data_IF_884945845803
#
_entry.id   IF_884945845803
#
_cell.length_a   1.000
_cell.length_b   1.000
_cell.length_c   1.000
_cell.angle_alpha   90.00
_cell.angle_beta   90.00
_cell.angle_gamma   90.00
#
_symmetry.space_group_name_H-M   'P 1'
#
loop_
_entity.id
_entity.type
_entity.pdbx_description
1 polymer ?
#
# COMPACT_ATOMS: atom_id res chain seq x y z
N UNK A 1 18.62 -10.91 14.14
CA UNK A 1 18.74 -11.03 12.96
C UNK A 1 17.31 -10.63 12.73
N UNK A 2 17.52 -9.20 12.41
CA UNK A 2 15.92 -8.29 11.86
C UNK A 2 14.95 -8.91 11.16
N UNK A 3 13.93 -9.58 11.16
CA UNK A 3 12.82 -9.76 10.60
C UNK A 3 12.59 -8.81 9.48
N UNK A 4 12.98 -8.56 8.19
CA UNK A 4 12.88 -7.66 7.02
C UNK A 4 11.33 -7.77 6.76
N UNK A 5 10.23 -6.66 7.30
CA UNK A 5 9.09 -6.90 7.11
C UNK A 5 8.73 -7.07 5.16
N UNK A 6 7.99 -7.41 4.88
CA UNK A 6 7.55 -7.27 3.63
C UNK A 6 6.16 -7.27 3.70
N UNK A 7 5.26 -6.42 2.39
CA UNK A 7 4.13 -6.31 2.67
C UNK A 7 3.47 -5.94 0.97
N UNK A 8 2.94 -6.95 0.46
CA UNK A 8 2.41 -6.71 -0.64
C UNK A 8 0.43 -6.32 -1.15
N UNK A 9 -0.07 -5.78 -1.74
CA UNK A 9 -1.41 -4.75 -2.10
C UNK A 9 -1.78 -4.96 -3.16
N UNK A 10 -2.92 -5.42 -4.10
CA UNK A 10 -2.64 -4.66 -4.92
C UNK A 10 -3.91 -3.76 -5.14
N UNK A 11 -3.19 -2.71 -5.84
CA UNK A 11 -3.69 -1.23 -6.34
C UNK A 11 -4.23 -1.49 -7.52
N UNK A 12 -5.49 -0.84 -7.65
CA UNK A 12 -6.18 -0.44 -8.84
C UNK A 12 -5.44 0.44 -9.41
N UNK A 13 -5.33 0.44 -11.06
CA UNK A 13 -4.66 1.10 -11.92
C UNK A 13 -4.59 2.48 -11.92
N UNK A 14 -6.55 2.46 -11.91
CA UNK A 14 -6.67 4.23 -11.78
C UNK A 14 -5.79 5.01 -10.02
N UNK A 15 -5.29 4.06 -9.47
CA UNK A 15 -5.13 4.73 -8.14
C UNK A 15 -4.06 4.68 -8.07
N UNK A 16 -3.03 3.64 -9.01
CA UNK A 16 -1.73 4.07 -9.06
C UNK A 16 -1.19 5.25 -9.67
N UNK A 17 -1.80 5.41 -10.36
CA UNK A 17 -1.21 7.18 -10.83
C UNK A 17 -1.10 8.37 -9.61
N UNK A 18 -1.79 7.70 -8.64
CA UNK A 18 -1.98 9.00 -7.83
C UNK A 18 -0.90 8.39 -6.64
N UNK A 19 -0.84 6.87 -6.06
CA UNK A 19 0.29 6.47 -5.69
C UNK A 19 1.76 7.18 -6.17
N UNK A 20 1.85 7.26 -7.81
CA UNK A 20 3.25 7.20 -7.88
C UNK A 20 3.45 9.13 -8.23
N UNK A 21 2.10 9.37 -8.38
CA UNK A 21 2.33 10.83 -8.60
C UNK A 21 3.11 11.75 -9.57
N UNK A 22 2.78 13.26 -9.60
CA UNK A 22 3.43 13.52 -10.95
C UNK A 22 4.90 13.49 -10.96
N UNK A 23 5.51 12.35 -12.11
CA UNK A 23 7.24 11.95 -12.22
C UNK A 23 7.38 11.73 -11.10
N UNK A 24 6.89 10.18 -10.52
CA UNK A 24 7.12 9.86 -8.99
C UNK A 24 7.50 10.32 -8.02
N UNK A 25 7.14 11.45 -7.77
CA UNK A 25 7.61 12.71 -6.13
C UNK A 25 6.63 11.68 -5.41
N UNK A 26 5.31 11.54 -5.18
CA UNK A 26 4.68 11.11 -3.90
C UNK A 26 5.00 9.82 -3.55
N UNK A 27 5.48 8.63 -4.51
CA UNK A 27 5.86 7.41 -4.28
C UNK A 27 6.95 7.88 -3.52
N UNK A 28 8.05 8.36 -3.77
CA UNK A 28 9.25 8.66 -3.09
C UNK A 28 9.16 9.80 -1.99
N UNK A 29 8.23 10.29 -1.72
CA UNK A 29 7.92 11.21 -0.69
C UNK A 29 7.58 9.82 0.36
N UNK A 30 6.32 8.96 0.10
CA UNK A 30 6.13 7.54 0.86
C UNK A 30 7.01 7.43 1.41
N UNK A 31 8.16 6.96 0.79
CA UNK A 31 9.68 5.99 1.07
C UNK A 31 10.62 6.48 1.54
N UNK A 32 10.51 7.96 1.77
CA UNK A 32 11.07 8.99 2.71
C UNK A 32 10.69 9.26 3.71
N UNK A 33 9.50 9.09 4.12
CA UNK A 33 8.45 9.25 5.16
C UNK A 33 8.45 8.05 5.82
N UNK A 34 8.50 7.10 5.28
CA UNK A 34 7.91 5.37 5.74
C UNK A 34 9.39 4.92 6.39
N UNK A 35 10.37 5.34 5.36
CA UNK A 35 11.96 4.70 5.21
C UNK A 35 11.27 3.48 4.99
N UNK A 36 10.63 2.76 4.21
CA UNK A 36 10.51 1.96 3.64
C UNK A 36 10.41 1.83 2.16
N UNK A 37 10.72 0.19 1.26
CA UNK A 37 11.16 0.46 -0.20
C UNK A 37 9.57 0.37 -0.83
N UNK A 38 9.22 1.06 -1.66
CA UNK A 38 7.83 0.78 -2.19
C UNK A 38 8.17 0.87 -3.26
N UNK A 39 7.39 -0.54 -4.31
CA UNK A 39 7.63 -0.42 -5.49
C UNK A 39 6.80 -1.43 -6.47
N UNK A 40 6.02 -0.69 -7.17
CA UNK A 40 4.78 -0.92 -8.14
C UNK A 40 5.19 -2.00 -8.83
N UNK A 41 4.65 -2.83 -9.10
CA UNK A 41 5.06 -3.98 -10.16
C UNK A 41 4.39 -3.62 -11.56
N UNK A 42 4.97 -2.74 -12.63
CA UNK A 42 4.10 -2.92 -13.52
C UNK A 42 4.02 -3.87 -14.87
N UNK A 43 4.69 -5.44 -14.54
CA UNK A 43 5.02 -6.55 -15.00
C UNK A 43 3.62 -7.03 -15.44
N UNK A 44 2.99 -7.10 -16.68
CA UNK A 44 1.67 -7.31 -16.79
C UNK A 44 1.09 -6.24 -17.98
N UNK A 45 -0.04 -6.80 -19.08
CA UNK A 45 -0.58 -5.73 -19.74
C UNK A 45 -0.78 -4.56 -19.08
N UNK A 46 -0.62 -3.42 -19.76
CA UNK A 46 -0.79 -1.74 -19.28
C UNK A 46 -2.07 -1.79 -19.13
N UNK A 47 -3.45 -2.32 -19.79
CA UNK A 47 -4.27 -2.98 -19.13
C UNK A 47 -4.87 -3.65 -17.87
N UNK A 48 -4.27 -3.75 -17.32
CA UNK A 48 -4.45 -4.14 -16.07
C UNK A 48 -4.81 -3.92 -14.98
N UNK A 49 -6.31 -4.48 -14.71
CA UNK A 49 -7.05 -3.28 -13.46
C UNK A 49 -6.76 -3.30 -11.93
N UNK A 50 -6.00 -3.91 -12.06
CA UNK A 50 -5.04 -3.93 -10.35
C UNK A 50 -3.45 -3.66 -10.82
N UNK A 51 -2.83 -3.78 -10.26
CA UNK A 51 -0.65 -3.57 -10.17
C UNK A 51 -0.48 -4.24 -8.71
N UNK A 52 0.14 -4.71 -8.43
CA UNK A 52 0.54 -5.14 -7.30
C UNK A 52 1.72 -4.00 -6.73
N UNK A 53 1.61 -3.88 -5.68
CA UNK A 53 2.40 -2.62 -4.72
C UNK A 53 2.79 -3.75 -4.02
N UNK A 54 4.29 -3.43 -3.44
CA UNK A 54 5.21 -4.24 -2.54
C UNK A 54 5.95 -3.30 -1.94
N UNK A 55 5.87 -3.20 -0.15
CA UNK A 55 6.60 -2.17 0.53
C UNK A 55 7.61 -3.23 1.18
N UNK A 56 8.57 -2.97 1.10
CA UNK A 56 9.67 -3.54 1.73
C UNK A 56 10.84 -2.94 3.18
N UNK A 57 10.99 -3.69 4.08
CA UNK A 57 11.26 -2.29 4.90
C UNK A 57 11.84 -3.42 6.40
N UNK A 58 11.91 -2.30 7.11
CA UNK A 58 11.77 -2.91 9.03
C UNK A 58 10.17 -3.00 9.00
N UNK A 59 9.63 -3.66 10.04
CA UNK A 59 8.52 -3.91 10.53
C UNK A 59 7.62 -2.93 10.55
N UNK A 60 7.98 -1.78 11.41
CA UNK A 60 7.95 -0.32 11.34
C UNK A 60 7.65 0.32 10.43
N UNK A 61 8.62 0.19 9.44
CA UNK A 61 8.61 1.04 8.15
C UNK A 61 7.44 0.77 7.30
N UNK A 62 7.73 -0.61 7.18
CA UNK A 62 6.59 -1.42 6.69
C UNK A 62 4.60 -0.65 7.07
N UNK A 63 4.86 -0.87 8.47
CA UNK A 63 3.46 -0.59 9.21
C UNK A 63 3.38 1.21 9.12
N UNK A 64 3.93 2.15 8.57
CA UNK A 64 4.34 3.43 8.46
C UNK A 64 3.93 3.41 6.65
N UNK A 65 4.52 2.72 6.17
CA UNK A 65 4.35 2.92 4.60
C UNK A 65 3.02 2.59 4.36
N UNK A 66 2.52 1.07 5.03
CA UNK A 66 1.12 0.56 5.09
C UNK A 66 -0.30 1.81 5.35
N UNK A 67 0.33 2.73 6.05
CA UNK A 67 -0.61 3.36 6.81
C UNK A 67 -0.75 4.84 5.43
N UNK A 68 0.42 5.11 5.03
CA UNK A 68 1.01 6.63 4.29
C UNK A 68 -0.28 5.89 3.05
N UNK A 69 0.40 4.55 2.34
CA UNK A 69 -0.54 4.12 1.15
C UNK A 69 -1.66 4.05 1.35
N UNK A 70 -2.29 3.28 2.61
CA UNK A 70 -4.24 3.27 2.62
C UNK A 70 -4.56 4.63 2.78
N UNK A 71 -3.81 5.88 3.43
CA UNK A 71 -4.59 7.17 3.08
C UNK A 71 -4.86 7.25 2.18
N UNK A 72 -3.12 7.37 0.88
CA UNK A 72 -3.96 7.78 -0.30
C UNK A 72 -4.66 7.10 -1.23
N UNK A 73 -5.08 5.60 -0.72
CA UNK A 73 -6.10 4.70 -1.22
C UNK A 73 -7.71 5.21 -0.78
N UNK A 74 -7.70 5.46 0.02
CA UNK A 74 -8.44 5.72 1.21
C UNK A 74 -9.16 7.80 1.20
N UNK A 75 -8.61 8.18 0.23
CA UNK A 75 -9.16 10.00 -0.52
C UNK A 75 -10.20 9.30 -1.00
N UNK A 76 -10.72 8.60 -1.12
CA UNK A 76 -11.85 7.55 -1.73
C UNK A 76 -13.28 6.98 -0.81
N UNK A 77 -12.92 7.24 0.34
CA UNK A 77 -13.76 6.76 1.62
C UNK A 77 -14.22 5.54 2.01
N UNK A 78 -13.45 5.23 3.06
CA UNK A 78 -14.72 4.33 4.00
C UNK A 78 -14.27 2.72 4.48
N UNK A 79 -13.68 1.75 3.29
CA UNK A 79 -12.99 0.58 3.23
C UNK A 79 -12.32 0.10 4.44
N UNK A 80 -11.74 0.83 5.25
CA UNK A 80 -10.75 -0.21 6.15
C UNK A 80 -11.67 0.04 7.54
N UNK A 81 -12.38 0.72 8.04
CA UNK A 81 -12.78 0.97 9.00
C UNK A 81 -13.93 -0.08 9.35
N UNK A 82 -14.61 -0.88 8.13
CA UNK A 82 -15.15 -1.89 8.25
C UNK A 82 -14.65 -3.58 8.31
N UNK A 83 -13.70 -3.21 7.34
CA UNK A 83 -13.08 -4.76 6.84
C UNK A 83 -12.27 -4.83 8.46
N UNK A 84 -11.78 -4.32 8.62
CA UNK A 84 -11.51 -4.40 10.61
C UNK A 84 -12.04 -4.79 11.37
N UNK A 85 -13.12 -4.38 11.91
CA UNK A 85 -14.11 -4.35 12.57
C UNK A 85 -14.94 -6.00 12.14
N UNK A 86 -15.10 -6.07 10.76
CA UNK A 86 -15.99 -7.89 10.54
C UNK A 86 -14.89 -9.18 10.54
N UNK A 87 -13.44 -8.93 10.51
CA UNK A 87 -12.87 -9.53 10.68
C UNK A 87 -12.60 -10.31 11.84
N UNK A 88 -12.56 -9.42 13.13
CA UNK A 88 -12.75 -9.56 14.68
C UNK A 88 -13.77 -10.04 14.97
N UNK A 89 -15.29 -10.17 14.17
CA UNK A 89 -16.57 -10.58 14.76
C UNK A 89 -16.82 -12.06 14.12
N UNK A 90 -15.91 -12.41 12.79
CA UNK A 90 -15.93 -13.87 12.21
C UNK A 90 -15.28 -14.69 13.23
N UNK A 91 -13.83 -14.25 13.99
CA UNK A 91 -12.97 -14.85 14.50
C UNK A 91 -13.30 -14.84 16.37
N UNK A 92 -14.95 -14.50 16.77
CA UNK A 92 -15.23 -14.54 17.97
C UNK A 92 -16.21 -15.54 17.96
N UNK A 93 -16.80 -16.41 16.86
CA UNK A 93 -17.74 -17.45 16.84
C UNK A 93 -17.45 -18.66 16.55
#
# INVERSE_FOLDING_TARGET
MGNAGFYEVNVPGQKVGLIIGRNGDTIKSLQEQSGAKIVIIQDGPEAAYEKPLRITGSPESVEIAKQLVAEILSQDHVSILVYSQYYLLIRMY
#
